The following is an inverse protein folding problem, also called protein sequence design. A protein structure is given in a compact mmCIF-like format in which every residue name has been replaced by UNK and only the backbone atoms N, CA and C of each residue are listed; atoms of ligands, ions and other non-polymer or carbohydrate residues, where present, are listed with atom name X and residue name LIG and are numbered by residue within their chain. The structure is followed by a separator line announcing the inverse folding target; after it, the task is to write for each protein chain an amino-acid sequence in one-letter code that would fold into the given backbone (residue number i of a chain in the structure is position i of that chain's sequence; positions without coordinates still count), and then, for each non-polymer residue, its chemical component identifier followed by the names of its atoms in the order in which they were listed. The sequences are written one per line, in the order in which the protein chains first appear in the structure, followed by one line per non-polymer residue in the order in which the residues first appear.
data_IF_000394947229
#
_entry.id   IF_000394947229
#
_cell.length_a   1.000
_cell.length_b   1.000
_cell.length_c   1.000
_cell.angle_alpha   90.00
_cell.angle_beta   90.00
_cell.angle_gamma   90.00
#
_symmetry.space_group_name_H-M   'P 1'
#
loop_
_entity.id
_entity.type
_entity.pdbx_description
1 polymer ?
#
# COMPACT_ATOMS: atom_id res chain seq x y z
N UNK A 1 5.00 7.44 6.46
CA UNK A 1 4.92 6.13 6.18
C UNK A 1 4.03 5.23 7.40
N UNK A 2 3.79 4.62 7.01
CA UNK A 2 2.90 3.48 8.07
C UNK A 2 1.99 2.90 7.52
N UNK A 3 0.99 2.46 8.40
CA UNK A 3 -0.37 1.32 8.38
C UNK A 3 -1.57 1.76 7.80
N UNK A 4 -1.92 2.02 6.27
CA UNK A 4 -2.80 2.45 6.08
C UNK A 4 -4.40 1.87 6.11
N UNK A 5 -3.96 0.40 6.32
CA UNK A 5 -5.21 -0.37 6.95
C UNK A 5 -6.03 -0.74 5.39
N UNK A 6 -5.62 -0.64 4.55
CA UNK A 6 -5.67 -0.37 2.61
C UNK A 6 -5.14 -1.08 1.82
N UNK A 7 -5.58 -1.45 0.68
CA UNK A 7 -4.91 -1.44 -0.06
C UNK A 7 -5.32 -0.69 -1.61
N UNK A 8 -4.63 -0.41 -2.40
CA UNK A 8 -5.27 0.38 -3.74
C UNK A 8 -5.36 0.05 -4.98
N UNK A 9 -4.69 -1.17 -5.20
CA UNK A 9 -4.50 -2.06 -6.07
C UNK A 9 -4.88 -3.69 -5.56
N UNK A 10 -5.48 -4.34 -6.72
CA UNK A 10 -5.74 -6.19 -6.44
C UNK A 10 -4.58 -6.58 -6.32
N UNK A 11 -2.99 -6.53 -6.92
CA UNK A 11 -1.78 -7.10 -6.93
C UNK A 11 -1.18 -6.64 -5.54
N UNK A 12 -1.78 -5.81 -4.50
CA UNK A 12 -1.37 -5.81 -2.79
C UNK A 12 -1.82 -6.31 -1.91
N UNK A 13 -2.26 -7.74 -2.46
CA UNK A 13 -3.20 -8.71 -1.89
C UNK A 13 -2.86 -10.11 -2.50
N UNK A 14 -2.67 -11.00 -1.93
CA UNK A 14 -3.32 -12.24 -2.36
C UNK A 14 -3.86 -13.27 -1.08
N UNK A 15 -5.02 -13.69 -1.76
CA UNK A 15 -6.54 -14.13 -1.02
C UNK A 15 -7.23 -13.58 -0.55
N UNK A 16 -8.60 -13.69 -0.15
CA UNK A 16 -9.23 -12.86 0.68
C UNK A 16 -9.70 -11.94 -1.12
N UNK A 17 -11.12 -10.82 -0.64
CA UNK A 17 -11.86 -10.05 -1.73
C UNK A 17 -10.65 -8.62 -1.34
N UNK A 18 -10.51 -8.24 -2.72
CA UNK A 18 -10.15 -6.73 -2.74
C UNK A 18 -11.47 -6.28 -3.07
N UNK A 19 -11.45 -4.81 -2.30
CA UNK A 19 -12.50 -3.91 -2.32
C UNK A 19 -12.30 -2.71 -3.31
N UNK A 20 -12.86 -2.55 -3.90
CA UNK A 20 -12.96 -1.24 -4.71
C UNK A 20 -13.37 -0.02 -4.33
N UNK A 21 -14.15 0.21 -3.32
CA UNK A 21 -14.96 0.94 -2.77
C UNK A 21 -13.55 1.89 -1.45
N UNK A 22 -13.34 0.72 -1.25
CA UNK A 22 -12.21 1.12 0.07
C UNK A 22 -10.90 1.47 -0.58
N UNK A 23 -10.09 0.71 -1.83
CA UNK A 23 -9.53 1.57 -2.46
C UNK A 23 -10.05 3.06 -3.04
N UNK A 24 -11.04 3.43 -3.62
CA UNK A 24 -10.96 4.36 -4.19
C UNK A 24 -11.23 5.82 -2.87
N UNK A 25 -11.49 5.02 -1.57
CA UNK A 25 -11.64 6.31 -0.26
C UNK A 25 -10.20 6.58 -0.53
N UNK A 26 -9.29 5.61 -0.20
CA UNK A 26 -7.83 5.93 -0.01
C UNK A 26 -7.36 6.44 -1.02
N UNK A 27 -7.65 6.41 -2.31
CA UNK A 27 -6.94 6.86 -3.65
C UNK A 27 -7.56 8.56 -3.14
N UNK A 28 -8.68 8.44 -3.21
CA UNK A 28 -9.34 10.17 -3.03
C UNK A 28 -8.60 10.52 -1.91
N UNK A 29 -8.52 10.52 -0.94
CA UNK A 29 -7.68 10.98 0.47
C UNK A 29 -6.18 11.32 -0.35
N UNK A 30 -5.74 10.54 -1.02
CA UNK A 30 -4.38 10.64 -1.60
C UNK A 30 -3.91 12.16 -2.81
N UNK A 31 -5.68 12.15 -3.05
CA UNK A 31 -5.28 13.07 -4.62
C UNK A 31 -5.69 14.37 -4.04
N UNK A 32 -6.64 14.05 -3.12
CA UNK A 32 -7.70 15.67 -1.86
C UNK A 32 -6.03 16.33 -1.09
N UNK A 33 -5.01 15.66 -0.92
CA UNK A 33 -4.40 15.41 -0.02
C UNK A 33 -2.56 16.28 -1.58
N UNK A 34 -2.99 15.74 -2.18
CA UNK A 34 -1.56 16.31 -3.52
C UNK A 34 -0.22 14.90 -3.16
N UNK A 35 -0.28 13.52 -2.59
CA UNK A 35 0.35 12.84 -2.51
C UNK A 35 0.37 12.09 -2.95
N UNK A 36 1.69 11.65 -3.50
CA UNK A 36 1.94 10.40 -4.18
C UNK A 36 2.72 9.45 -3.68
N UNK A 37 2.27 8.02 -3.61
CA UNK A 37 3.34 6.72 -3.67
C UNK A 37 4.61 6.91 -4.02
N UNK A 38 5.71 6.54 -2.78
CA UNK A 38 6.85 6.54 -3.11
C UNK A 38 7.51 4.72 -3.86
N UNK A 39 6.39 4.45 -3.74
CA UNK A 39 6.63 2.59 -4.08
C UNK A 39 7.50 2.29 -2.76
N UNK A 40 6.89 0.77 -3.17
CA UNK A 40 7.85 -0.20 -2.31
C UNK A 40 8.71 -1.24 -3.10
N UNK A 41 9.81 -1.68 -2.37
CA UNK A 41 10.78 -2.45 -2.62
C UNK A 41 10.67 -3.45 -2.11
N UNK A 42 11.49 -4.87 -2.16
CA UNK A 42 11.53 -5.88 -1.33
C UNK A 42 10.09 -6.95 -1.05
N UNK A 43 9.77 -7.39 0.07
CA UNK A 43 8.93 -7.98 -0.21
C UNK A 43 7.12 -7.58 -0.43
N UNK A 44 6.56 -8.42 -1.23
CA UNK A 44 5.67 -7.89 -1.59
C UNK A 44 4.17 -7.89 -0.83
N UNK A 45 4.09 -8.31 0.31
CA UNK A 45 3.51 -7.80 1.75
C UNK A 45 4.14 -7.36 2.27
N UNK A 46 3.14 -6.84 3.61
CA UNK A 46 3.40 -6.55 4.68
C UNK A 46 3.03 -6.59 5.83
N UNK A 47 1.88 -7.29 5.66
CA UNK A 47 0.63 -7.95 7.31
C UNK A 47 0.47 -9.10 6.23
N UNK A 48 -0.01 -10.60 6.95
CA UNK A 48 -0.54 -11.66 6.42
C UNK A 48 -1.11 -12.55 7.60
N UNK A 49 -2.48 -13.17 7.58
CA UNK A 49 -3.01 -14.07 8.45
C UNK A 49 -3.68 -14.80 8.24
N UNK A 50 -3.24 -16.15 9.10
CA UNK A 50 -3.93 -16.95 8.83
C UNK A 50 -5.86 -16.81 8.96
N UNK A 51 -6.12 -18.00 8.03
CA UNK A 51 -7.92 -17.77 7.77
C UNK A 51 -8.06 -19.95 7.85
N UNK A 52 -9.89 -19.58 7.69
CA UNK A 52 -10.35 -21.17 8.15
C UNK A 52 -10.09 -21.93 6.69
N UNK A 53 -9.34 -23.26 7.46
CA UNK A 53 -9.23 -24.04 6.26
C UNK A 53 -7.58 -24.20 5.64
N UNK A 54 -6.64 -23.95 6.40
CA UNK A 54 -5.21 -23.88 5.97
C UNK A 54 -4.60 -22.75 4.83
N UNK A 55 -5.81 -21.84 4.81
CA UNK A 55 -5.63 -20.50 3.91
C UNK A 55 -5.15 -19.75 4.68
N UNK A 56 -4.26 -18.63 3.85
CA UNK A 56 -4.03 -17.26 4.48
C UNK A 56 -4.09 -16.40 3.35
N UNK A 57 -4.50 -15.06 4.05
CA UNK A 57 -4.54 -13.99 3.27
C UNK A 57 -3.31 -12.92 3.75
N UNK A 58 -2.58 -12.49 2.62
CA UNK A 58 -1.25 -11.67 2.95
C UNK A 58 -1.90 -9.69 1.75
N UNK A 59 -1.98 -9.03 2.35
CA UNK A 59 -1.61 -7.50 2.28
C UNK A 59 -0.68 -6.33 2.46
N UNK A 60 -0.55 -5.48 1.49
CA UNK A 60 0.63 -4.40 1.59
C UNK A 60 -0.63 -3.57 2.37
N UNK A 61 -0.20 -3.24 3.78
CA UNK A 61 -1.00 -2.50 4.00
C UNK A 61 -0.29 -1.32 4.55
N UNK A 62 1.32 -1.14 4.77
CA UNK A 62 2.17 -0.06 5.17
C UNK A 62 2.40 0.91 3.25
N UNK A 63 2.14 1.89 3.26
CA UNK A 63 3.01 2.42 2.46
C UNK A 63 3.53 3.44 2.71
N UNK A 64 4.33 4.36 2.14
CA UNK A 64 4.99 5.50 2.32
C UNK A 64 4.42 6.75 1.10
N UNK A 65 3.57 7.70 1.82
CA UNK A 65 3.33 8.92 1.03
C UNK A 65 4.13 10.15 0.80
N UNK A 66 4.43 11.21 0.16
CA UNK A 66 4.86 12.26 -0.32
C UNK A 66 4.24 12.97 -1.32
N UNK A 67 4.50 14.16 -1.01
CA UNK A 67 3.91 15.39 -1.77
C UNK A 67 5.08 15.35 -2.80
N UNK A 68 4.36 15.64 -4.21
CA UNK A 68 5.26 16.12 -5.44
C UNK A 68 6.04 16.64 -5.10
N UNK A 69 6.66 18.00 -4.37
CA UNK A 69 7.93 18.41 -4.45
C UNK A 69 8.81 17.77 -2.97
N UNK A 70 8.75 16.78 -2.86
CA UNK A 70 9.17 16.20 -1.78
C UNK A 70 9.58 14.97 -3.12
N UNK A 71 8.99 14.23 -3.62
CA UNK A 71 9.14 13.15 -4.99
C UNK A 71 10.30 14.10 -5.66
N UNK A 72 9.92 14.83 -5.89
CA UNK A 72 11.26 15.42 -6.86
C UNK A 72 12.59 15.89 -6.66
N UNK A 73 12.30 16.24 -5.45
CA UNK A 73 13.80 16.75 -4.08
C UNK A 73 14.82 15.59 -3.83
N UNK A 74 14.04 14.38 -3.89
CA UNK A 74 14.43 13.02 -3.53
C UNK A 74 13.78 11.92 -4.58
N UNK A 75 14.77 11.81 -5.83
CA UNK A 75 14.05 11.13 -6.81
C UNK A 75 14.59 9.60 -6.52
N UNK A 76 15.61 9.61 -6.47
CA UNK A 76 16.33 8.30 -5.68
C UNK A 76 15.95 7.44 -4.46
N UNK A 77 14.46 8.13 -4.02
CA UNK A 77 14.40 7.84 -2.72
C UNK A 77 13.32 6.14 -2.92
N UNK A 78 13.63 5.55 -2.08
CA UNK A 78 12.80 3.80 -1.81
C UNK A 78 12.67 3.64 -0.43
N UNK A 79 11.99 2.95 -0.82
CA UNK A 79 11.01 2.28 0.84
C UNK A 79 11.57 0.93 0.44
N UNK A 80 12.04 0.30 1.73
CA UNK A 80 12.79 -0.85 1.58
C UNK A 80 11.60 -2.07 2.44
N UNK A 81 11.16 -2.98 1.98
CA UNK A 81 10.13 -3.71 3.48
C UNK A 81 11.46 -4.85 3.52
N UNK A 82 11.83 -4.80 5.07
CA UNK A 82 12.63 -5.62 5.59
C UNK A 82 12.23 -7.13 6.14
#
# INVERSE_FOLDING_TARGET
MGDFNEIVHPSEQKGGNFSHSRAAMLLNVMDKCNLVDIGMTGASFTWNRPCTGNRMVYRRLDRALADVSWRMAFPDAYVEVL
#
